data_IF_050856368989
#
_entry.id   IF_050856368989
#
_cell.length_a   1.000
_cell.length_b   1.000
_cell.length_c   1.000
_cell.angle_alpha   90.00
_cell.angle_beta   90.00
_cell.angle_gamma   90.00
#
_symmetry.space_group_name_H-M   'P 1'
#
loop_
_entity.id
_entity.type
_entity.pdbx_description
1 polymer ?
#
# COMPACT_ATOMS: atom_id res chain seq x y z
N UNK A 1 22.88 -5.03 -11.40
CA UNK A 1 21.42 -4.86 -10.62
C UNK A 1 21.20 -4.74 -9.19
N UNK A 2 22.54 -4.92 -8.43
CA UNK A 2 22.84 -4.02 -6.84
C UNK A 2 23.75 -2.94 -7.00
N UNK A 3 22.79 -1.93 -6.86
CA UNK A 3 24.02 -0.32 -6.38
C UNK A 3 22.31 0.63 -6.34
N UNK A 4 21.27 0.30 -6.37
CA UNK A 4 19.73 1.01 -6.47
C UNK A 4 18.47 0.98 -5.17
N UNK A 5 18.94 1.21 -4.22
CA UNK A 5 18.61 1.51 -3.02
C UNK A 5 17.42 2.71 -3.08
N UNK A 6 17.93 3.75 -3.94
CA UNK A 6 17.53 4.87 -3.79
C UNK A 6 16.78 4.94 -5.45
N UNK A 7 16.00 3.52 -5.86
CA UNK A 7 14.85 3.65 -6.58
C UNK A 7 13.28 3.42 -6.12
N UNK A 8 13.41 3.45 -4.78
CA UNK A 8 12.11 3.75 -4.61
C UNK A 8 11.72 4.96 -3.92
N UNK A 9 10.52 5.16 -4.02
CA UNK A 9 9.47 6.56 -4.26
C UNK A 9 8.86 5.99 -2.92
N UNK A 10 8.75 6.59 -1.90
CA UNK A 10 7.63 6.54 -0.65
C UNK A 10 6.71 7.26 -0.06
N UNK A 11 5.57 6.98 -0.13
CA UNK A 11 4.68 8.17 0.42
C UNK A 11 4.35 7.34 1.51
N UNK A 12 3.83 7.85 2.62
CA UNK A 12 2.92 7.93 3.97
C UNK A 12 1.37 8.58 3.80
N UNK A 13 0.33 7.38 4.08
CA UNK A 13 -0.65 7.69 3.46
C UNK A 13 -1.43 8.31 4.93
N UNK A 14 -0.58 8.45 5.66
CA UNK A 14 -1.06 9.67 7.23
C UNK A 14 -1.15 11.25 6.65
N UNK A 15 -0.18 11.49 5.65
CA UNK A 15 -0.13 13.16 5.56
C UNK A 15 -1.14 13.05 4.26
N UNK A 16 -1.69 12.06 3.72
CA UNK A 16 -2.69 12.16 2.62
C UNK A 16 -4.25 11.73 3.23
N UNK A 17 -4.53 12.00 4.18
CA UNK A 17 -5.75 12.46 5.03
C UNK A 17 -6.64 13.23 4.57
N UNK A 18 -6.43 14.31 4.58
CA UNK A 18 -7.45 15.58 3.91
C UNK A 18 -7.19 15.34 2.34
N UNK A 19 -8.40 15.91 2.03
CA UNK A 19 -8.92 16.16 0.60
C UNK A 19 -8.00 16.84 -0.44
N UNK A 20 -7.33 18.08 0.40
CA UNK A 20 -6.49 19.00 -0.40
C UNK A 20 -5.23 18.31 -0.20
N UNK A 21 -4.72 18.04 0.71
CA UNK A 21 -3.01 16.99 0.46
C UNK A 21 -2.89 16.45 -0.47
N UNK A 22 -4.48 15.45 -0.58
CA UNK A 22 -4.20 14.69 -2.04
C UNK A 22 -3.88 15.23 -3.54
N UNK A 23 -4.29 16.81 -3.76
CA UNK A 23 -3.34 17.39 -4.56
C UNK A 23 -1.73 17.30 -4.35
N UNK A 24 -1.18 17.45 -3.94
CA UNK A 24 0.68 17.30 -3.99
C UNK A 24 0.73 15.94 -4.55
N UNK A 25 -0.04 15.29 -4.81
CA UNK A 25 0.59 13.61 -5.99
C UNK A 25 0.91 14.50 -6.48
N UNK A 26 -0.32 14.45 -7.51
CA UNK A 26 -0.37 15.13 -8.79
C UNK A 26 0.20 16.58 -9.08
N UNK A 27 -0.08 17.69 -8.45
CA UNK A 27 0.46 18.95 -8.18
C UNK A 27 -1.28 19.95 -8.27
N UNK A 28 -0.87 21.33 -7.85
CA UNK A 28 -2.70 21.76 -7.61
C UNK A 28 -2.88 22.29 -9.23
N UNK A 29 -4.19 22.38 -9.37
CA UNK A 29 -4.63 23.02 -10.68
C UNK A 29 -3.57 24.78 -10.95
N UNK A 30 -4.09 25.19 -11.92
CA UNK A 30 -4.15 26.28 -12.28
C UNK A 30 -5.12 27.45 -11.45
N UNK A 31 -4.47 28.16 -11.04
CA UNK A 31 -4.51 29.31 -9.71
C UNK A 31 -4.95 28.84 -8.36
N UNK A 32 -4.37 27.72 -8.08
CA UNK A 32 -4.06 27.28 -6.66
C UNK A 32 -2.39 27.49 -5.96
N UNK A 33 -2.55 27.35 -4.82
CA UNK A 33 -1.44 27.47 -4.31
C UNK A 33 -0.20 26.16 -4.53
N UNK A 34 0.88 26.58 -4.83
CA UNK A 34 1.53 25.50 -5.10
C UNK A 34 1.18 24.76 -7.00
N UNK A 35 0.49 25.53 -7.80
CA UNK A 35 0.43 25.54 -9.20
C UNK A 35 1.89 25.18 -9.98
N UNK A 36 2.62 25.78 -9.77
CA UNK A 36 4.03 26.01 -10.11
C UNK A 36 4.86 24.94 -9.68
N UNK A 37 4.65 23.87 -8.54
CA UNK A 37 4.92 22.70 -7.89
C UNK A 37 4.66 21.49 -8.91
N UNK A 38 5.35 20.62 -8.96
CA UNK A 38 4.92 19.42 -9.85
C UNK A 38 4.39 18.91 -8.82
N UNK A 39 3.38 17.97 -9.48
CA UNK A 39 3.02 16.38 -7.79
C UNK A 39 4.24 15.76 -7.27
N UNK A 40 4.56 15.09 -6.69
CA UNK A 40 4.98 14.14 -5.44
C UNK A 40 5.35 13.67 -6.45
N UNK A 41 4.38 12.93 -6.92
CA UNK A 41 3.95 11.15 -7.25
C UNK A 41 4.29 11.28 -9.11
N UNK A 42 3.96 12.20 -9.79
CA UNK A 42 3.99 12.34 -11.22
C UNK A 42 5.25 12.95 -11.64
N UNK A 43 6.00 13.69 -10.49
CA UNK A 43 7.57 14.57 -10.71
C UNK A 43 8.48 13.15 -10.46
N UNK A 44 7.93 12.43 -9.15
CA UNK A 44 9.38 11.41 -8.82
C UNK A 44 9.07 10.06 -10.09
N UNK A 45 7.79 9.99 -10.64
CA UNK A 45 7.95 8.56 -11.48
C UNK A 45 8.37 9.42 -12.74
N UNK A 46 7.63 10.97 -13.38
CA UNK A 46 8.47 11.46 -14.61
C UNK A 46 10.00 11.42 -14.50
N UNK A 47 10.97 11.44 -13.31
CA UNK A 47 11.89 11.40 -13.18
C UNK A 47 12.93 9.98 -13.47
N UNK A 48 12.16 9.07 -12.65
CA UNK A 48 12.80 7.84 -12.52
C UNK A 48 11.60 6.60 -12.86
N UNK A 49 11.20 6.49 -14.37
CA UNK A 49 10.15 5.65 -14.77
C UNK A 49 10.32 4.46 -14.25
N UNK A 50 11.25 3.68 -13.72
CA UNK A 50 11.79 2.54 -13.76
C UNK A 50 12.35 2.42 -11.94
N UNK A 51 10.55 2.67 -11.29
CA UNK A 51 10.94 2.73 -9.56
C UNK A 51 9.64 1.75 -8.78
N UNK A 52 10.13 1.76 -7.76
CA UNK A 52 9.03 0.97 -6.79
C UNK A 52 8.53 2.42 -6.16
N UNK A 53 6.86 2.29 -6.10
CA UNK A 53 6.44 3.30 -5.58
C UNK A 53 5.53 2.28 -4.33
N UNK A 54 5.94 2.59 -3.05
CA UNK A 54 5.34 2.25 -1.57
C UNK A 54 4.98 3.63 -1.21
N UNK A 55 3.20 2.78 -1.47
CA UNK A 55 2.33 3.96 -0.31
C UNK A 55 2.05 3.27 1.23
N UNK A 56 2.72 3.56 1.86
CA UNK A 56 2.58 3.03 3.44
C UNK A 56 1.51 3.50 4.05
N UNK A 57 0.86 2.47 4.39
CA UNK A 57 -0.55 2.70 5.56
C UNK A 57 -2.09 3.39 5.02
N UNK A 58 -1.81 2.13 3.74
CA UNK A 58 -2.57 3.01 2.89
C UNK A 58 -4.63 3.15 3.49
N UNK A 59 -4.57 2.71 4.60
CA UNK A 59 -5.95 2.46 4.80
C UNK A 59 -6.50 4.01 5.44
N UNK A 60 -5.00 4.56 6.10
CA UNK A 60 -4.97 6.16 6.22
C UNK A 60 -5.40 6.95 5.19
N UNK A 61 -5.28 6.71 3.93
CA UNK A 61 -5.79 7.77 2.98
C UNK A 61 -7.05 8.18 2.38
N UNK A 62 -6.93 9.57 2.15
CA UNK A 62 -8.54 10.24 1.66
C UNK A 62 -9.03 8.85 0.16
N UNK A 63 -9.96 9.05 0.56
CA UNK A 63 -10.62 8.16 -0.95
C UNK A 63 -10.23 8.50 -1.77
N UNK A 64 -9.93 10.08 -2.44
CA UNK A 64 -9.64 10.55 -3.52
C UNK A 64 -8.11 10.22 -3.93
N UNK A 65 -7.17 9.96 -2.89
CA UNK A 65 -6.22 8.86 -3.46
C UNK A 65 -6.54 7.65 -3.91
N UNK A 66 -7.46 6.71 -3.21
CA UNK A 66 -8.22 5.34 -4.16
C UNK A 66 -8.75 6.05 -6.11
N UNK A 67 -8.97 7.11 -6.29
CA UNK A 67 -9.41 7.18 -7.26
C UNK A 67 -7.56 7.84 -8.47
N UNK A 68 -6.76 7.63 -7.72
CA UNK A 68 -6.01 8.11 -8.34
C UNK A 68 -5.25 6.85 -8.53
N UNK A 69 -4.55 6.24 -8.03
CA UNK A 69 -4.24 4.63 -7.32
C UNK A 69 -4.87 3.55 -8.86
N UNK A 70 -6.61 3.64 -8.67
CA UNK A 70 -7.18 3.37 -10.08
C UNK A 70 -6.59 3.34 -10.81
N UNK A 71 -6.43 4.88 -11.39
CA UNK A 71 -6.19 5.18 -12.59
C UNK A 71 -4.69 4.65 -13.06
N UNK A 72 -4.34 4.56 -12.11
CA UNK A 72 -2.78 4.24 -12.53
C UNK A 72 -2.42 2.68 -12.41
N UNK A 73 -3.16 1.54 -11.59
CA UNK A 73 -3.66 0.55 -11.82
C UNK A 73 -4.00 -0.60 -12.72
N UNK A 74 -5.23 0.62 -14.02
CA UNK A 74 -6.08 0.10 -14.41
C UNK A 74 -5.12 0.63 -16.00
N UNK A 75 -4.58 1.67 -16.18
CA UNK A 75 -4.42 2.67 -17.38
C UNK A 75 -2.84 2.39 -17.55
N UNK A 76 -2.33 1.99 -16.61
CA UNK A 76 -0.72 2.35 -16.30
C UNK A 76 0.16 3.77 -16.44
N UNK A 77 -1.16 4.61 -16.20
CA UNK A 77 -0.82 6.13 -16.96
C UNK A 77 -1.44 6.95 -15.46
N UNK A 78 -0.78 8.24 -15.20
CA UNK A 78 -1.63 9.33 -14.36
C UNK A 78 -0.83 10.45 -15.07
N UNK A 79 -1.98 11.51 -14.77
CA UNK A 79 -2.20 12.83 -15.41
C UNK A 79 -1.65 13.64 -14.48
N UNK A 80 -1.13 14.50 -14.10
CA UNK A 80 -0.75 15.68 -13.68
C UNK A 80 -1.95 16.50 -13.26
N UNK A 81 -1.74 17.63 -12.58
CA UNK A 81 -3.00 18.81 -12.46
C UNK A 81 -2.89 19.39 -13.87
N UNK A 82 -1.85 19.40 -14.79
CA UNK A 82 -1.62 20.43 -16.19
C UNK A 82 -2.04 19.75 -17.15
N UNK A 83 -2.55 18.40 -16.68
CA UNK A 83 -2.95 17.48 -18.05
C UNK A 83 -1.64 16.83 -18.43
N UNK A 84 -0.55 16.90 -18.35
CA UNK A 84 0.68 15.79 -19.16
C UNK A 84 0.53 14.88 -18.48
N UNK A 85 0.69 13.80 -19.13
CA UNK A 85 0.43 12.10 -18.86
C UNK A 85 2.03 11.48 -17.85
N UNK A 86 1.73 10.72 -17.52
CA UNK A 86 2.86 10.26 -16.77
C UNK A 86 3.12 9.07 -16.71
N UNK A 87 3.51 7.99 -16.84
CA UNK A 87 3.78 6.68 -17.63
C UNK A 87 4.14 5.36 -16.39
N UNK A 88 3.47 5.41 -15.95
CA UNK A 88 3.66 3.86 -14.58
C UNK A 88 3.77 2.31 -15.02
N UNK A 89 4.39 2.15 -16.27
CA UNK A 89 4.37 0.77 -16.87
C UNK A 89 5.75 0.07 -16.77
N UNK A 90 6.76 0.71 -16.09
CA UNK A 90 7.76 -0.05 -15.87
C UNK A 90 7.76 0.76 -13.84
N UNK A 91 6.75 0.68 -13.40
CA UNK A 91 6.87 1.00 -12.18
C UNK A 91 6.01 0.00 -11.16
N UNK A 92 6.65 -0.96 -9.93
CA UNK A 92 5.91 -1.55 -9.61
C UNK A 92 5.15 -0.69 -8.21
N UNK A 93 4.35 -1.04 -8.06
CA UNK A 93 3.37 -0.03 -6.78
C UNK A 93 2.72 -1.32 -5.63
N UNK A 94 3.89 -0.75 -4.64
CA UNK A 94 3.12 -1.37 -3.68
C UNK A 94 2.63 -0.98 -2.90
N UNK A 95 1.58 -1.34 -1.71
CA UNK A 95 1.09 -0.93 -0.68
C UNK A 95 0.96 -1.73 0.82
N UNK A 96 1.37 -1.12 2.14
CA UNK A 96 1.15 -1.24 3.18
C UNK A 96 -0.29 -1.33 3.53
N UNK A 97 -0.77 -2.19 4.74
CA UNK A 97 -2.11 -1.43 5.27
C UNK A 97 -1.59 -2.41 6.63
N UNK A 98 -1.72 -2.15 7.83
CA UNK A 98 -2.31 -2.83 8.95
C UNK A 98 -3.32 -2.83 9.81
N UNK A 99 -4.74 -3.19 8.36
CA UNK A 99 -5.73 -3.29 9.24
C UNK A 99 -5.69 -5.18 9.15
N UNK A 100 -6.27 -5.34 10.10
CA UNK A 100 -6.97 -7.12 10.42
C UNK A 100 -5.45 -7.26 11.61
N UNK A 101 -4.94 -6.51 11.92
CA UNK A 101 -3.52 -6.68 12.51
C UNK A 101 -4.12 -6.98 14.88
N UNK A 102 -5.14 -5.74 15.00
CA UNK A 102 -6.12 -6.48 16.34
C UNK A 102 -6.56 -7.08 16.60
N UNK A 103 -7.53 -7.32 15.52
CA UNK A 103 -8.65 -8.65 15.40
C UNK A 103 -7.49 -9.86 15.83
N UNK A 104 -6.33 -10.06 14.87
CA UNK A 104 -5.13 -11.25 14.95
C UNK A 104 -4.80 -11.05 16.72
N UNK A 105 -4.73 -10.15 17.47
CA UNK A 105 -4.31 -9.94 18.82
C UNK A 105 -5.09 -10.57 19.89
N UNK A 106 -6.63 -10.46 19.49
CA UNK A 106 -7.29 -10.56 20.41
C UNK A 106 -7.88 -11.70 20.55
N UNK A 107 -7.97 -12.87 19.07
CA UNK A 107 -7.84 -14.09 19.21
C UNK A 107 -6.68 -15.02 19.66
N UNK A 108 -5.76 -14.86 20.19
CA UNK A 108 -4.59 -14.89 20.63
C UNK A 108 -4.98 -15.03 22.16
N UNK A 109 -5.17 -14.10 22.65
CA UNK A 109 -5.66 -14.05 23.91
C UNK A 109 -6.66 -14.64 24.59
N UNK A 110 -7.51 -15.88 23.71
CA UNK A 110 -8.31 -16.24 24.59
C UNK A 110 -7.73 -17.74 24.19
N UNK A 111 -6.61 -18.00 23.33
CA UNK A 111 -6.26 -19.56 23.34
C UNK A 111 -5.05 -20.18 23.77
N UNK A 112 -4.15 -19.37 24.11
CA UNK A 112 -2.56 -19.99 24.57
C UNK A 112 -3.24 -21.24 25.77
N UNK A 113 -3.15 -22.37 25.61
CA UNK A 113 -2.46 -23.28 25.99
C UNK A 113 -1.23 -23.58 25.01
N UNK A 114 0.39 -23.86 25.69
CA UNK A 114 1.05 -23.81 25.00
C UNK A 114 1.33 -25.02 24.27
N UNK A 115 0.46 -25.63 23.07
CA UNK A 115 1.64 -26.46 23.23
C UNK A 115 2.22 -26.08 21.70
N UNK A 116 3.09 -27.13 21.72
CA UNK A 116 4.52 -27.29 21.43
C UNK A 116 4.31 -27.28 20.02
N UNK A 117 4.81 -26.18 18.83
CA UNK A 117 4.69 -25.90 17.28
C UNK A 117 4.39 -27.32 16.68
N UNK A 118 3.88 -27.78 16.16
CA UNK A 118 3.63 -29.00 15.42
C UNK A 118 3.65 -28.83 13.96
N UNK A 119 4.09 -28.94 12.96
CA UNK A 119 4.19 -28.41 11.59
C UNK A 119 2.90 -28.83 10.70
N UNK A 120 1.99 -29.42 11.30
CA UNK A 120 0.98 -29.67 10.83
C UNK A 120 -0.59 -28.48 11.10
N UNK A 121 0.22 -28.06 12.47
CA UNK A 121 -1.24 -27.08 13.22
C UNK A 121 -0.92 -25.70 12.12
N UNK A 122 0.11 -25.12 12.16
CA UNK A 122 0.37 -23.78 11.36
C UNK A 122 -0.85 -23.83 9.97
N UNK A 123 -0.65 -24.52 9.11
CA UNK A 123 -1.54 -24.49 7.45
C UNK A 123 -3.05 -24.19 8.33
N UNK A 124 -3.58 -24.58 8.72
CA UNK A 124 -5.04 -24.34 9.05
C UNK A 124 -5.11 -22.94 9.64
N UNK A 125 -4.18 -22.78 10.46
CA UNK A 125 -4.41 -21.23 11.26
C UNK A 125 -4.22 -20.07 10.48
N UNK A 126 -3.59 -20.50 9.47
CA UNK A 126 -2.79 -19.46 8.16
C UNK A 126 -3.95 -19.33 7.66
N UNK A 127 -4.76 -20.28 6.72
CA UNK A 127 -5.99 -20.25 5.84
C UNK A 127 -6.38 -19.32 6.79
N UNK A 128 -6.85 -19.75 7.76
CA UNK A 128 -8.17 -18.76 9.05
C UNK A 128 -7.61 -17.37 9.14
N UNK A 129 -6.43 -17.50 9.06
CA UNK A 129 -6.09 -15.95 9.27
C UNK A 129 -5.66 -15.41 8.05
N UNK A 130 -5.66 -15.61 7.12
CA UNK A 130 -5.84 -14.89 5.65
C UNK A 130 -6.91 -14.78 5.54
N UNK A 131 -8.19 -15.54 5.75
CA UNK A 131 -9.61 -15.10 5.59
C UNK A 131 -10.29 -14.25 6.24
N UNK A 132 -9.75 -14.24 7.70
CA UNK A 132 -9.98 -12.47 8.44
C UNK A 132 -9.20 -11.67 7.81
N UNK A 133 -8.05 -11.22 7.28
CA UNK A 133 -7.44 -10.33 7.48
C UNK A 133 -8.19 -9.74 5.47
N UNK A 134 -8.21 -10.99 4.80
CA UNK A 134 -8.99 -10.34 3.46
C UNK A 134 -10.44 -10.10 3.50
N UNK A 135 -11.14 -10.21 5.02
CA UNK A 135 -12.71 -9.74 5.08
C UNK A 135 -12.11 -8.58 5.40
N UNK A 136 -11.17 -7.89 6.20
CA UNK A 136 -11.33 -6.48 6.68
C UNK A 136 -10.94 -6.11 5.47
N UNK A 137 -10.02 -6.75 5.01
CA UNK A 137 -9.14 -5.89 3.36
C UNK A 137 -10.97 -5.35 2.94
N UNK A 138 -11.72 -6.57 2.12
CA UNK A 138 -12.94 -6.49 1.76
C UNK A 138 -13.78 -5.13 2.43
N UNK A 139 -13.67 -4.97 3.44
CA UNK A 139 -14.82 -4.04 4.00
C UNK A 139 -13.99 -2.91 4.03
N UNK A 140 -12.78 -2.38 4.12
CA UNK A 140 -11.89 -1.27 4.18
C UNK A 140 -12.06 -0.85 2.96
N UNK A 141 -11.74 -1.61 1.64
CA UNK A 141 -11.61 -1.38 0.43
C UNK A 141 -12.35 -1.86 -0.11
N UNK A 142 -12.74 -0.70 -1.72
CA UNK A 142 -14.15 -1.37 -2.40
C UNK A 142 -13.49 -2.13 -3.34
N UNK A 143 -14.47 -3.31 -3.93
CA UNK A 143 -14.01 -4.77 -4.73
C UNK A 143 -13.35 -4.06 -6.07
N UNK A 144 -13.92 -2.62 -6.53
CA UNK A 144 -12.96 -2.77 -7.93
C UNK A 144 -11.90 -2.13 -7.91
N UNK A 145 -11.33 -1.58 -6.61
CA UNK A 145 -9.85 -1.63 -6.10
C UNK A 145 -8.94 -2.89 -6.28
N UNK A 146 -9.34 -3.56 -5.19
CA UNK A 146 -9.16 -4.76 -5.00
C UNK A 146 -8.34 -5.44 -6.33
N UNK A 147 -9.77 -5.69 -7.01
CA UNK A 147 -10.08 -6.59 -8.44
C UNK A 147 -8.80 -5.75 -9.22
N UNK A 148 -8.26 -4.42 -8.88
CA UNK A 148 -7.07 -4.19 -9.86
C UNK A 148 -5.66 -4.57 -9.15
N UNK A 149 -5.47 -5.41 -7.92
CA UNK A 149 -4.46 -5.30 -7.10
C UNK A 149 -3.94 -6.52 -7.95
N UNK A 150 -2.63 -7.03 -8.39
CA UNK A 150 -2.50 -8.42 -8.87
C UNK A 150 -2.34 -9.42 -7.96
N UNK A 151 -1.70 -9.06 -6.41
CA UNK A 151 -0.95 -10.18 -5.66
C UNK A 151 -1.52 -9.12 -3.97
N UNK A 152 -2.49 -9.99 -3.14
CA UNK A 152 -2.22 -9.33 -1.79
C UNK A 152 -0.79 -10.57 -1.00
N UNK A 153 -0.38 -9.76 -0.37
CA UNK A 153 0.91 -10.86 0.72
C UNK A 153 0.17 -10.67 2.17
N UNK A 154 0.33 -11.62 2.63
CA UNK A 154 0.11 -11.47 3.87
C UNK A 154 1.34 -11.73 4.85
N UNK A 155 1.77 -10.99 5.52
CA UNK A 155 3.13 -11.50 6.70
C UNK A 155 2.47 -12.00 7.53
N UNK A 156 3.43 -13.00 7.93
CA UNK A 156 3.45 -13.37 9.27
C UNK A 156 4.11 -13.17 10.63
N UNK A 157 3.42 -13.07 11.67
CA UNK A 157 4.32 -13.02 12.70
C UNK A 157 5.80 -13.50 13.03
N UNK A 158 6.60 -12.60 13.22
CA UNK A 158 8.50 -13.18 13.38
C UNK A 158 8.49 -13.97 14.44
N UNK A 159 8.91 -15.09 14.35
CA UNK A 159 8.75 -15.93 15.20
C UNK A 159 10.12 -15.61 15.90
N UNK A 160 9.83 -16.24 17.30
CA UNK A 160 11.44 -15.82 18.21
C UNK A 160 12.35 -16.29 17.23
N UNK A 161 12.92 -16.95 17.04
CA UNK A 161 13.61 -17.81 15.95
C UNK A 161 13.99 -17.03 14.97
N UNK A 162 13.30 -16.23 14.25
CA UNK A 162 13.31 -15.05 12.86
C UNK A 162 14.26 -13.83 13.67
N UNK A 163 13.66 -13.78 14.92
CA UNK A 163 13.80 -12.49 16.26
C UNK A 163 15.19 -12.41 15.95
N UNK A 164 15.65 -13.60 16.24
CA UNK A 164 17.67 -13.39 16.56
C UNK A 164 18.22 -13.25 15.30
N UNK A 165 17.73 -13.34 14.36
CA UNK A 165 18.79 -13.34 12.95
C UNK A 165 18.77 -11.47 12.38
N UNK A 166 17.65 -10.84 12.68
CA UNK A 166 17.44 -9.22 12.64
C UNK A 166 18.74 -8.56 13.72
#
# INVERSE_FOLDING_TARGET
>A
LSDNEDAIIRLDMSEFMERHSTARLVGSPPGYVGYDEGGQLTEAVRRRPYSVVLFDEIEKAHPEVFNILLQILEDGRLSDAKGKAVNFANTIVIMTSNLGVSNLKANLSMGFQPAIPDERSTSAEHGKMRDTIMEELKRAFRPEFLNRVDAVVVFERLAMVQMRQI
#
